data_IF_588035870518
#
_entry.id   IF_588035870518
#
_cell.length_a   1.000
_cell.length_b   1.000
_cell.length_c   1.000
_cell.angle_alpha   90.00
_cell.angle_beta   90.00
_cell.angle_gamma   90.00
#
_symmetry.space_group_name_H-M   'P 1'
#
loop_
_entity.id
_entity.type
_entity.pdbx_description
1 polymer ?
#
# COMPACT_ATOMS: atom_id res chain seq x y z
N UNK A 1 -6.63 -6.98 20.08
CA UNK A 1 -5.29 -7.15 19.79
C UNK A 1 -4.94 -5.69 19.36
N UNK A 2 -3.45 -5.81 19.19
CA UNK A 2 -2.64 -4.27 18.63
C UNK A 2 -2.18 -5.13 17.50
N UNK A 3 -2.16 -3.90 15.95
CA UNK A 3 -1.58 -4.27 14.55
C UNK A 3 0.07 -3.84 15.15
N UNK A 4 0.43 -4.70 15.03
CA UNK A 4 2.44 -4.52 15.26
C UNK A 4 2.81 -4.14 14.18
N UNK A 5 2.10 -4.63 12.60
CA UNK A 5 3.46 -4.04 11.19
C UNK A 5 2.92 -4.82 10.71
N UNK A 6 3.36 -3.84 9.40
CA UNK A 6 2.93 -4.71 7.63
C UNK A 6 4.78 -4.77 6.89
N UNK A 7 4.38 -5.63 6.10
CA UNK A 7 5.36 -6.35 5.35
C UNK A 7 5.41 -6.13 3.50
N UNK A 8 5.41 -5.63 3.03
CA UNK A 8 5.35 -5.19 1.57
C UNK A 8 6.61 -5.56 0.66
N UNK A 9 6.70 -6.26 -0.53
CA UNK A 9 7.09 -6.47 -1.52
C UNK A 9 7.21 -5.24 -2.41
N UNK A 10 8.27 -3.92 -2.63
CA UNK A 10 8.30 -3.06 -3.54
C UNK A 10 9.69 -2.26 -3.69
N UNK A 11 9.21 -1.56 -5.08
CA UNK A 11 10.43 -0.79 -5.58
C UNK A 11 10.14 0.65 -5.70
N UNK A 12 11.23 1.17 -5.83
CA UNK A 12 11.05 2.76 -6.53
C UNK A 12 11.01 3.01 -7.67
N UNK A 13 11.52 2.18 -8.27
CA UNK A 13 11.23 2.24 -9.52
C UNK A 13 9.81 2.16 -10.43
N UNK A 14 9.73 2.99 -11.10
CA UNK A 14 8.09 2.87 -12.04
C UNK A 14 8.25 1.57 -12.95
N UNK A 15 7.22 0.74 -11.94
CA UNK A 15 7.36 -0.61 -12.30
C UNK A 15 5.70 -0.90 -12.80
N UNK A 16 5.23 -1.38 -13.70
CA UNK A 16 3.95 -2.32 -14.03
C UNK A 16 3.59 -3.43 -13.13
N UNK A 17 3.98 -3.88 -12.16
CA UNK A 17 3.72 -5.10 -11.72
C UNK A 17 2.60 -5.28 -10.54
N UNK A 18 2.30 -4.34 -9.91
CA UNK A 18 0.98 -4.29 -9.37
C UNK A 18 -0.34 -3.98 -9.99
N UNK A 19 -1.54 -4.35 -10.45
CA UNK A 19 -2.39 -3.57 -10.95
C UNK A 19 -3.26 -2.36 -9.87
N UNK A 20 -3.83 -1.88 -10.35
CA UNK A 20 -4.40 -0.96 -9.85
C UNK A 20 -3.70 0.54 -9.38
N UNK A 21 -3.62 0.69 -8.04
CA UNK A 21 -3.43 2.36 -7.38
C UNK A 21 -4.05 3.40 -8.12
N UNK A 22 -3.34 4.71 -7.26
CA UNK A 22 -3.70 5.94 -8.21
C UNK A 22 -3.48 6.14 -9.91
N UNK A 23 -2.25 5.47 -10.44
CA UNK A 23 -2.21 5.69 -11.70
C UNK A 23 -2.92 4.42 -12.56
N UNK A 24 -4.18 3.81 -11.28
CA UNK A 24 -4.90 2.54 -12.37
C UNK A 24 -3.94 1.75 -13.38
N UNK A 25 -2.85 1.11 -13.31
CA UNK A 25 -2.27 0.28 -13.47
C UNK A 25 -3.27 -0.95 -14.31
N UNK A 26 -3.26 -0.80 -15.21
CA UNK A 26 -4.72 -2.32 -15.74
C UNK A 26 -3.59 -4.01 -15.78
N UNK A 27 -4.08 -4.85 -16.34
CA UNK A 27 -3.82 -6.06 -16.42
C UNK A 27 -2.53 -5.90 -18.19
N UNK A 28 -3.67 -5.16 -19.18
CA UNK A 28 -2.92 -4.49 -20.31
C UNK A 28 -1.34 -3.84 -20.24
N UNK A 29 -1.37 -3.23 -19.06
CA UNK A 29 -0.38 -2.35 -19.02
C UNK A 29 1.02 -3.26 -18.26
N UNK A 30 0.72 -4.21 -17.93
CA UNK A 30 1.66 -5.48 -16.70
C UNK A 30 2.96 -5.66 -17.63
N UNK A 31 2.33 -5.83 -19.12
CA UNK A 31 3.74 -6.13 -19.93
C UNK A 31 4.47 -4.87 -20.85
N UNK A 32 4.56 -3.96 -19.84
CA UNK A 32 5.13 -2.80 -20.74
C UNK A 32 6.93 -2.68 -19.24
N UNK A 33 6.43 -2.82 -18.19
CA UNK A 33 7.04 -2.83 -16.82
C UNK A 33 7.27 -3.64 -15.67
N UNK A 34 7.12 -4.93 -16.41
CA UNK A 34 7.08 -5.94 -15.39
C UNK A 34 8.82 -6.60 -15.32
N UNK A 35 9.38 -6.20 -13.83
CA UNK A 35 11.02 -6.65 -14.11
C UNK A 35 11.35 -7.24 -12.64
N UNK A 36 10.46 -7.66 -12.53
CA UNK A 36 10.70 -8.61 -11.06
C UNK A 36 10.61 -10.59 -11.75
N UNK A 37 11.63 -11.04 -10.94
CA UNK A 37 11.35 -12.52 -11.48
C UNK A 37 10.87 -13.30 -10.83
N UNK A 38 10.24 -12.71 -9.54
CA UNK A 38 9.46 -13.43 -8.22
C UNK A 38 7.84 -12.90 -8.41
N UNK A 39 7.68 -12.49 -7.55
CA UNK A 39 6.42 -12.04 -6.79
C UNK A 39 6.44 -10.38 -7.75
N UNK A 40 4.98 -9.70 -8.03
CA UNK A 40 4.76 -8.23 -8.63
C UNK A 40 5.19 -7.08 -6.95
N UNK A 41 5.84 -6.28 -7.35
CA UNK A 41 6.57 -5.47 -6.87
C UNK A 41 5.40 -4.53 -6.60
N UNK A 42 5.31 -3.45 -5.29
CA UNK A 42 4.60 -1.77 -5.26
C UNK A 42 5.41 -0.98 -6.57
N UNK A 43 5.07 -0.36 -6.90
CA UNK A 43 5.68 0.80 -7.19
C UNK A 43 5.86 2.04 -6.75
N UNK A 44 6.87 3.04 -6.63
CA UNK A 44 6.77 4.05 -5.65
C UNK A 44 5.53 4.68 -5.70
N UNK A 45 4.58 4.97 -6.17
CA UNK A 45 3.17 5.57 -6.38
C UNK A 45 2.43 4.71 -5.27
N UNK A 46 2.30 3.18 -6.03
CA UNK A 46 1.44 2.57 -4.61
C UNK A 46 1.71 2.53 -3.42
N UNK A 47 2.85 2.48 -2.93
CA UNK A 47 4.24 2.77 -1.91
C UNK A 47 3.45 3.48 -0.67
N UNK A 48 3.18 4.79 -1.54
CA UNK A 48 3.19 6.03 -1.11
C UNK A 48 1.80 6.01 -0.60
N UNK A 49 0.93 5.44 -1.54
CA UNK A 49 -0.61 5.49 -1.55
C UNK A 49 -0.72 4.93 -0.28
N UNK A 50 -0.25 3.54 0.36
CA UNK A 50 -0.50 2.84 1.07
C UNK A 50 -0.06 2.67 2.25
N UNK A 51 1.15 3.95 2.10
CA UNK A 51 2.00 4.50 3.47
C UNK A 51 0.53 5.64 3.96
N UNK A 52 -0.12 6.12 3.22
CA UNK A 52 -1.25 7.48 3.60
C UNK A 52 -2.49 6.56 4.51
N UNK A 53 -2.90 5.54 3.52
CA UNK A 53 -4.04 4.51 3.70
C UNK A 53 -3.58 3.73 5.22
N UNK A 54 -2.35 3.82 5.68
CA UNK A 54 -2.11 2.70 6.69
C UNK A 54 -2.14 3.37 7.34
N UNK A 55 -1.45 4.88 7.83
CA UNK A 55 -1.28 6.19 8.56
C UNK A 55 -3.09 6.17 8.93
N UNK A 56 -3.45 6.52 8.19
CA UNK A 56 -5.17 6.72 8.19
C UNK A 56 -6.28 5.91 9.05
N UNK A 57 -6.00 5.00 8.58
CA UNK A 57 -6.36 3.41 9.49
C UNK A 57 -6.11 3.53 10.88
N UNK A 58 -4.42 3.75 11.21
CA UNK A 58 -3.86 3.47 12.64
C UNK A 58 -4.32 5.03 13.30
N UNK A 59 -4.36 5.98 12.82
CA UNK A 59 -5.09 7.50 13.47
C UNK A 59 -6.72 6.96 13.97
N UNK A 60 -7.49 6.41 12.76
CA UNK A 60 -8.98 6.60 13.19
C UNK A 60 -9.02 5.28 14.40
N UNK A 61 -8.03 4.43 14.15
CA UNK A 61 -7.88 3.60 15.41
C UNK A 61 -8.26 3.85 16.79
N UNK A 62 -6.53 4.83 16.71
CA UNK A 62 -6.55 5.48 18.18
C UNK A 62 -7.75 6.74 18.27
N UNK A 63 -7.91 6.98 17.23
CA UNK A 63 -9.25 8.17 17.65
C UNK A 63 -10.48 7.03 18.30
N UNK A 64 -10.86 5.95 17.90
CA UNK A 64 -12.07 5.24 18.19
C UNK A 64 -11.32 4.73 19.79
N UNK A 65 -10.19 4.37 19.90
CA UNK A 65 -9.90 3.82 21.03
C UNK A 65 -9.57 4.85 22.66
N UNK A 66 -9.88 6.26 22.22
CA UNK A 66 -9.76 7.13 22.61
C UNK A 66 -10.64 7.33 23.39
N UNK A 67 -12.17 7.31 22.51
CA UNK A 67 -13.47 7.93 22.81
C UNK A 67 -13.92 6.63 23.30
N UNK A 68 -13.67 5.51 23.76
CA UNK A 68 -14.07 4.72 24.06
C UNK A 68 -13.55 4.49 25.56
N UNK A 69 -12.68 5.32 25.50
CA UNK A 69 -12.07 5.74 27.29
C UNK A 69 -12.15 6.37 27.77
N UNK A 70 -13.12 7.78 27.14
CA UNK A 70 -13.78 8.51 28.02
C UNK A 70 -15.13 8.27 28.35
N UNK A 71 -16.04 7.44 27.47
CA UNK A 71 -17.41 7.11 27.71
C UNK A 71 -17.36 5.94 29.19
#
# INVERSE_FOLDING_TARGET
>A
TIPGGVHFEMTGQDVTECTGGVRAVTDEDLSDRYHTACDPRLNASQALELAFLVAEELSARRGRAADAAVG
#
